data_IF_028260887208
#
_entry.id   IF_028260887208
#
_cell.length_a   1.000
_cell.length_b   1.000
_cell.length_c   1.000
_cell.angle_alpha   90.00
_cell.angle_beta   90.00
_cell.angle_gamma   90.00
#
_symmetry.space_group_name_H-M   'P 1'
#
loop_
_entity.id
_entity.type
_entity.pdbx_description
1 polymer ?
#
# COMPACT_ATOMS: atom_id res chain seq x y z
N UNK A 1 7.08 13.03 -18.21
CA UNK A 1 7.09 11.65 -17.82
C UNK A 1 5.28 11.65 -17.27
N UNK A 2 4.90 10.23 -18.35
CA UNK A 2 3.36 10.35 -17.94
C UNK A 2 3.28 9.26 -16.71
N UNK A 3 2.21 9.98 -15.40
CA UNK A 3 2.42 9.07 -14.59
C UNK A 3 1.33 8.38 -14.94
N UNK A 4 1.33 6.67 -14.23
CA UNK A 4 0.14 5.66 -14.35
C UNK A 4 -0.07 5.30 -13.17
N UNK A 5 -1.55 5.20 -13.09
CA UNK A 5 -2.03 5.01 -11.79
C UNK A 5 -2.32 2.93 -11.48
N UNK A 6 -1.50 2.64 -10.28
CA UNK A 6 -1.18 1.45 -9.81
C UNK A 6 -2.17 0.98 -9.03
N UNK A 7 -2.50 0.00 -8.35
CA UNK A 7 -2.38 -1.22 -7.33
C UNK A 7 -1.82 -1.99 -7.00
N UNK A 8 -1.46 -2.38 -5.61
CA UNK A 8 -0.36 -3.64 -5.05
C UNK A 8 -1.21 -3.86 -4.51
N UNK A 9 -1.74 -4.78 -4.62
CA UNK A 9 -2.25 -6.31 -3.66
C UNK A 9 -1.47 -6.53 -3.11
N UNK A 10 -1.23 -7.02 -2.06
CA UNK A 10 -0.29 -7.31 -1.10
C UNK A 10 -1.34 -8.64 0.03
N UNK A 11 -1.12 -9.87 -0.16
CA UNK A 11 -1.40 -10.59 0.93
C UNK A 11 -1.30 -10.78 2.25
N UNK A 12 -1.85 -11.33 3.54
CA UNK A 12 -1.29 -11.55 4.87
C UNK A 12 -1.19 -12.91 4.79
N UNK A 13 0.66 -12.47 5.72
CA UNK A 13 0.72 -14.04 6.52
C UNK A 13 0.56 -13.97 7.96
N UNK A 14 -0.14 -15.29 8.51
CA UNK A 14 -0.98 -16.34 7.76
C UNK A 14 -1.95 -15.75 6.52
N UNK A 15 -2.49 -16.07 5.88
CA UNK A 15 -3.43 -15.78 4.61
C UNK A 15 -4.98 -16.05 5.55
N UNK A 16 -5.42 -14.77 5.57
CA UNK A 16 -7.22 -14.35 6.22
C UNK A 16 -7.76 -14.68 4.60
N UNK A 17 -8.68 -16.05 4.73
CA UNK A 17 -9.60 -15.73 3.43
C UNK A 17 -10.40 -14.29 3.07
N UNK A 18 -10.34 -13.93 2.06
CA UNK A 18 -11.13 -12.54 1.74
C UNK A 18 -10.10 -11.40 1.90
N UNK A 19 -8.99 -11.42 2.80
CA UNK A 19 -8.56 -10.30 3.49
C UNK A 19 -7.32 -10.13 2.51
N UNK A 20 -7.25 -8.90 2.06
CA UNK A 20 -5.53 -8.20 1.71
C UNK A 20 -5.59 -6.67 1.39
N UNK A 21 -4.36 -6.32 2.21
CA UNK A 21 -3.99 -5.13 1.50
C UNK A 21 -3.79 -4.45 0.15
N UNK A 22 -4.85 -3.86 -0.25
CA UNK A 22 -4.38 -2.81 -1.71
C UNK A 22 -4.02 -1.71 -1.22
N UNK A 23 -2.89 -1.32 -1.75
CA UNK A 23 -2.51 -0.07 -1.95
C UNK A 23 -2.73 0.64 -3.25
N UNK A 24 -3.35 1.82 -3.17
CA UNK A 24 -3.34 2.60 -4.93
C UNK A 24 -2.73 3.58 -4.94
N UNK A 25 -1.98 4.19 -6.10
CA UNK A 25 -1.48 5.49 -6.15
C UNK A 25 -0.78 5.76 -7.46
N UNK A 26 -0.64 6.86 -7.94
CA UNK A 26 0.37 7.21 -8.91
C UNK A 26 1.53 7.13 -9.45
N UNK A 27 2.28 6.06 -10.10
CA UNK A 27 3.76 6.00 -10.29
C UNK A 27 4.03 5.86 -11.52
N UNK A 28 5.36 6.41 -11.94
CA UNK A 28 5.86 6.41 -13.41
C UNK A 28 6.37 4.93 -13.49
N UNK A 29 7.03 4.01 -12.90
CA UNK A 29 6.89 2.56 -12.82
C UNK A 29 6.34 1.77 -12.15
N UNK A 30 6.50 0.16 -12.42
CA UNK A 30 5.57 -0.14 -11.56
C UNK A 30 7.05 -0.96 -10.22
N UNK A 31 8.08 -0.22 -10.02
CA UNK A 31 9.28 -0.68 -9.29
C UNK A 31 8.74 0.52 -8.26
N UNK A 32 8.63 1.62 -8.59
CA UNK A 32 7.95 2.88 -8.04
C UNK A 32 7.14 3.02 -7.60
N UNK A 33 5.74 2.28 -8.03
CA UNK A 33 4.83 1.94 -7.42
C UNK A 33 4.77 1.15 -5.89
N UNK A 34 5.43 -0.09 -6.67
CA UNK A 34 5.83 -0.27 -5.12
C UNK A 34 6.11 -0.02 -4.37
N UNK A 35 7.75 0.07 -4.63
CA UNK A 35 8.79 1.45 -3.31
C UNK A 35 7.76 2.19 -2.90
N UNK A 36 6.73 2.72 -3.05
CA UNK A 36 5.79 3.91 -2.55
C UNK A 36 4.93 3.31 -1.68
N UNK A 37 4.33 2.12 -2.12
CA UNK A 37 3.26 1.65 -1.73
C UNK A 37 4.07 0.64 0.12
N UNK A 38 5.82 0.33 -0.14
CA UNK A 38 6.23 -0.29 0.69
C UNK A 38 6.49 1.28 2.18
N UNK A 39 7.01 2.28 1.30
CA UNK A 39 7.26 3.36 2.58
C UNK A 39 5.40 4.06 3.23
N UNK A 40 4.70 3.86 2.36
CA UNK A 40 3.49 3.66 3.04
C UNK A 40 2.87 3.27 4.32
N UNK A 41 3.31 1.47 3.75
CA UNK A 41 3.03 0.53 5.09
C UNK A 41 4.12 1.25 6.20
N UNK A 42 5.18 1.45 5.88
CA UNK A 42 6.29 1.67 6.77
C UNK A 42 5.47 2.58 7.66
N UNK A 43 5.63 4.20 7.00
CA UNK A 43 4.81 5.32 7.71
C UNK A 43 4.14 4.57 8.30
N UNK A 44 2.78 4.05 7.99
CA UNK A 44 1.29 3.73 8.59
C UNK A 44 1.81 2.90 9.97
N UNK A 45 2.78 2.05 9.78
CA UNK A 45 3.49 1.21 10.92
C UNK A 45 4.33 1.98 12.21
N UNK A 46 4.64 2.87 11.77
CA UNK A 46 5.65 3.99 12.49
C UNK A 46 4.02 4.83 13.61
N UNK A 47 3.44 5.63 12.61
CA UNK A 47 2.29 6.16 13.12
C UNK A 47 1.33 5.28 14.05
N UNK A 48 0.95 3.39 13.79
CA UNK A 48 0.05 3.34 14.92
C UNK A 48 1.18 3.06 16.20
N UNK A 49 2.59 2.55 15.90
CA UNK A 49 3.48 2.46 16.99
C UNK A 49 3.30 3.60 18.07
N UNK A 50 3.32 4.71 17.42
CA UNK A 50 2.95 6.31 18.49
C UNK A 50 1.77 6.34 18.33
N UNK A 51 0.89 5.38 18.29
CA UNK A 51 -0.92 5.92 18.93
C UNK A 51 -1.07 6.35 18.46
N UNK A 52 -0.67 7.23 16.60
CA UNK A 52 -1.01 8.37 16.29
C UNK A 52 -1.77 8.19 14.99
N UNK A 53 -2.78 8.42 14.41
CA UNK A 53 -3.54 7.97 13.17
C UNK A 53 -2.67 8.09 12.26
N UNK A 54 -2.89 7.09 10.62
CA UNK A 54 -2.53 6.50 9.93
C UNK A 54 -2.40 7.66 8.41
N UNK A 55 -1.79 8.16 7.96
CA UNK A 55 -1.74 9.68 7.30
C UNK A 55 -2.58 8.87 5.77
N UNK A 56 -3.70 9.77 5.84
CA UNK A 56 -4.71 9.79 4.56
C UNK A 56 -4.10 10.54 3.57
N UNK A 57 -3.40 10.13 2.47
CA UNK A 57 -3.36 10.63 1.23
C UNK A 57 -4.21 12.13 0.82
N UNK A 58 -3.47 13.20 0.69
CA UNK A 58 -4.62 14.62 0.29
C UNK A 58 -4.80 14.19 -0.98
N UNK A 59 -3.77 13.56 -2.12
CA UNK A 59 -3.59 13.38 -3.79
C UNK A 59 -3.78 12.11 -3.85
N UNK A 60 -4.20 11.91 -5.19
CA UNK A 60 -3.66 10.50 -6.13
C UNK A 60 -2.46 10.37 -6.15
N UNK A 61 -1.50 11.03 -5.88
CA UNK A 61 -0.07 11.03 -5.99
C UNK A 61 0.54 10.06 -4.66
N UNK A 62 -0.25 10.88 -3.35
CA UNK A 62 0.06 10.72 -2.19
C UNK A 62 -0.08 8.64 -2.15
N UNK A 63 0.38 7.70 -1.48
CA UNK A 63 0.52 6.23 -1.31
C UNK A 63 0.07 6.15 0.67
N UNK A 64 -1.21 5.87 0.96
CA UNK A 64 -1.26 5.62 2.25
C UNK A 64 -1.91 4.27 2.29
N UNK A 65 -1.48 3.29 3.82
CA UNK A 65 -1.78 2.56 4.36
C UNK A 65 -3.72 2.36 4.87
N UNK A 66 -4.66 2.47 4.04
CA UNK A 66 -5.89 3.10 4.76
C UNK A 66 -6.69 1.14 4.89
N UNK A 67 -7.10 1.44 6.64
CA UNK A 67 -7.53 0.23 6.53
C UNK A 67 -6.40 -0.76 7.43
N UNK A 68 -4.94 -0.32 6.91
CA UNK A 68 -4.05 -1.15 7.81
C UNK A 68 -4.26 -1.45 8.98
N UNK A 69 -4.24 -3.03 9.61
CA UNK A 69 -4.60 -3.43 11.21
C UNK A 69 -3.21 -3.58 11.74
N UNK A 70 -3.01 -3.81 13.06
CA UNK A 70 -1.72 -3.62 13.63
C UNK A 70 -1.32 -5.02 13.65
N UNK A 71 -2.13 -6.06 13.48
CA UNK A 71 -2.12 -7.42 13.82
C UNK A 71 -1.64 -7.92 12.61
N UNK A 72 -1.96 -7.23 11.50
CA UNK A 72 -1.77 -7.69 10.09
C UNK A 72 -0.37 -7.61 9.61
N UNK A 73 0.34 -9.05 9.50
CA UNK A 73 1.74 -8.99 8.44
C UNK A 73 1.28 -9.14 7.39
N UNK A 74 1.89 -8.53 6.82
CA UNK A 74 1.92 -8.10 4.90
C UNK A 74 3.34 -9.11 4.21
N UNK A 75 2.51 -10.05 3.19
CA UNK A 75 3.49 -10.96 2.81
C UNK A 75 3.95 -10.11 1.18
N UNK A 76 5.07 -8.78 1.17
CA UNK A 76 5.44 -8.59 -0.17
C UNK A 76 6.30 -9.26 -1.28
N UNK A 77 6.28 -10.71 -0.56
CA UNK A 77 7.08 -11.44 -1.55
C UNK A 77 6.00 -11.86 -2.48
N UNK A 78 4.65 -11.93 -1.73
CA UNK A 78 3.93 -12.40 -2.92
C UNK A 78 2.86 -11.48 -3.42
N UNK A 79 3.49 -9.74 -3.34
CA UNK A 79 2.71 -8.46 -3.90
C UNK A 79 2.16 -8.80 -5.18
N UNK A 80 1.31 -8.25 -5.69
CA UNK A 80 0.67 -8.36 -7.48
C UNK A 80 0.38 -6.64 -7.42
N UNK A 81 1.11 -6.50 -8.50
CA UNK A 81 1.42 -4.87 -8.71
C UNK A 81 0.34 -5.01 -10.40
N UNK A 82 -0.38 -4.03 -10.49
CA UNK A 82 -1.62 -3.92 -11.97
C UNK A 82 -1.62 -2.48 -12.09
N UNK A 83 -1.81 -1.81 -13.47
CA UNK A 83 -2.11 -0.55 -13.56
C UNK A 83 -3.62 -0.92 -13.46
N UNK A 84 -3.98 0.33 -13.54
CA UNK A 84 -5.39 1.09 -12.96
C UNK A 84 -5.53 1.97 -14.42
N UNK A 85 -6.34 1.12 -15.14
CA UNK A 85 -7.24 1.81 -16.44
C UNK A 85 -8.40 2.53 -15.49
N UNK A 86 -8.67 4.01 -16.18
CA UNK A 86 -9.76 4.71 -15.37
C UNK A 86 -10.53 4.33 -16.68
#
# INVERSE_FOLDING_TARGET
MTSTAWSIDVPLTPPRPGCRHIFTGVAETKEAALAAARRAHEIALLHTAAGQDIPCGSSRRDWSARGLHVDWDLDWSQAKTTPIVL
#
